data_IF_597717863273
#
_entry.id   IF_597717863273
#
_cell.length_a   1.000
_cell.length_b   1.000
_cell.length_c   1.000
_cell.angle_alpha   90.00
_cell.angle_beta   90.00
_cell.angle_gamma   90.00
#
_symmetry.space_group_name_H-M   'P 1'
#
loop_
_entity.id
_entity.type
_entity.pdbx_description
1 polymer ?
#
# COMPACT_ATOMS: atom_id res chain seq x y z
N UNK A 1 65.29 -10.14 -30.61
CA UNK A 1 65.29 -10.81 -29.46
C UNK A 1 64.89 -10.60 -28.41
N UNK A 2 63.64 -11.12 -28.01
CA UNK A 2 62.90 -10.65 -26.60
C UNK A 2 61.35 -11.03 -26.37
N UNK A 3 60.72 -11.93 -26.48
CA UNK A 3 59.15 -12.21 -25.75
C UNK A 3 59.02 -11.89 -24.83
N UNK A 4 57.86 -11.19 -24.64
CA UNK A 4 56.68 -11.32 -23.50
C UNK A 4 55.29 -10.15 -23.61
N UNK A 5 54.45 -11.14 -23.56
CA UNK A 5 53.75 -11.80 -23.34
C UNK A 5 52.93 -11.48 -21.69
N UNK A 6 51.36 -11.66 -21.89
CA UNK A 6 50.47 -11.26 -20.94
C UNK A 6 50.15 -10.55 -20.48
N UNK A 7 48.87 -9.64 -20.09
CA UNK A 7 47.77 -10.82 -19.72
C UNK A 7 46.26 -9.41 -20.08
N UNK A 8 44.88 -9.83 -20.58
CA UNK A 8 44.16 -9.52 -20.64
C UNK A 8 43.64 -9.52 -19.37
N UNK A 9 42.97 -8.42 -18.57
CA UNK A 9 42.05 -8.38 -17.54
C UNK A 9 40.42 -7.94 -17.82
N UNK A 10 39.70 -8.56 -18.57
CA UNK A 10 38.68 -8.13 -18.23
C UNK A 10 37.77 -8.08 -17.52
N UNK A 11 37.13 -7.08 -17.07
CA UNK A 11 36.44 -7.00 -16.08
C UNK A 11 35.27 -6.82 -16.61
N UNK A 12 34.33 -8.03 -16.30
CA UNK A 12 33.19 -8.56 -16.49
C UNK A 12 32.28 -7.26 -15.24
N UNK A 13 31.94 -6.41 -15.47
CA UNK A 13 30.75 -5.88 -14.59
C UNK A 13 29.64 -5.89 -14.20
N UNK A 14 28.99 -7.01 -14.13
CA UNK A 14 27.51 -7.60 -14.41
C UNK A 14 27.18 -6.56 -13.57
N UNK A 15 26.44 -5.80 -13.72
CA UNK A 15 25.43 -4.43 -13.61
C UNK A 15 24.00 -5.23 -13.67
N UNK A 16 23.51 -6.20 -12.84
CA UNK A 16 22.36 -6.52 -12.04
C UNK A 16 21.51 -5.38 -12.03
N UNK A 17 21.29 -5.00 -13.17
CA UNK A 17 20.05 -3.90 -13.25
C UNK A 17 18.35 -4.87 -12.64
N UNK A 18 18.41 -4.37 -11.13
CA UNK A 18 17.13 -5.00 -10.49
C UNK A 18 16.10 -4.42 -11.73
N UNK A 19 15.31 -5.05 -12.54
CA UNK A 19 14.48 -4.14 -13.17
C UNK A 19 13.01 -4.59 -12.13
N UNK A 20 13.08 -3.42 -11.38
CA UNK A 20 11.68 -3.06 -10.46
C UNK A 20 10.50 -3.64 -11.92
N UNK A 21 9.62 -4.90 -11.67
CA UNK A 21 8.80 -4.98 -12.04
C UNK A 21 7.68 -4.16 -12.47
N UNK A 22 7.21 -3.15 -13.58
CA UNK A 22 6.28 -2.61 -13.37
C UNK A 22 4.96 -3.64 -13.11
N UNK A 23 4.63 -3.50 -12.07
CA UNK A 23 3.48 -4.72 -11.84
C UNK A 23 2.14 -3.97 -12.47
N UNK A 24 1.81 -3.85 -14.05
CA UNK A 24 0.72 -3.39 -14.52
C UNK A 24 -0.33 -2.48 -13.62
N UNK A 25 0.41 -1.97 -12.13
CA UNK A 25 -0.47 -1.11 -11.39
C UNK A 25 -0.32 0.61 -12.17
N UNK A 26 -1.30 1.39 -12.50
CA UNK A 26 -1.08 2.00 -12.61
C UNK A 26 -1.52 3.38 -11.90
N UNK A 27 -2.49 3.60 -10.95
CA UNK A 27 -2.67 4.08 -9.87
C UNK A 27 -2.77 3.35 -8.47
N UNK A 28 -2.27 4.55 -7.32
CA UNK A 28 -2.79 3.88 -6.28
C UNK A 28 -2.45 4.96 -5.12
N UNK A 29 -3.61 5.31 -4.52
CA UNK A 29 -4.06 6.09 -3.69
C UNK A 29 -4.02 5.45 -2.54
N UNK A 30 -3.53 5.73 -1.16
CA UNK A 30 -3.19 5.35 -0.10
C UNK A 30 -4.72 6.66 0.82
N UNK A 31 -5.28 6.43 1.97
CA UNK A 31 -6.42 6.77 2.88
C UNK A 31 -5.99 6.24 4.23
N UNK A 32 -6.20 7.36 4.74
CA UNK A 32 -6.30 7.46 6.87
C UNK A 32 -7.38 7.60 6.98
N UNK A 33 -8.15 6.91 7.74
CA UNK A 33 -9.07 7.17 8.41
C UNK A 33 -9.26 6.92 9.77
N UNK A 34 -8.88 7.99 10.42
CA UNK A 34 -8.55 8.43 11.95
C UNK A 34 -9.91 8.93 12.87
N UNK A 35 -10.53 7.38 13.79
CA UNK A 35 -11.48 7.64 14.56
C UNK A 35 -10.98 7.90 15.93
N UNK A 36 -11.91 9.71 16.69
CA UNK A 36 -11.76 9.92 18.03
C UNK A 36 -12.02 8.55 18.79
N UNK A 37 -11.00 8.36 19.77
CA UNK A 37 -11.25 7.67 21.03
C UNK A 37 -12.77 8.28 21.48
N UNK A 38 -14.04 7.36 21.79
CA UNK A 38 -15.21 8.20 22.55
C UNK A 38 -15.93 6.90 22.81
N UNK A 39 -16.14 6.74 24.26
CA UNK A 39 -16.82 6.22 25.06
C UNK A 39 -17.21 4.43 23.94
N UNK A 40 -16.31 3.87 24.00
CA UNK A 40 -16.43 2.25 23.07
C UNK A 40 -17.57 1.50 24.38
N UNK A 41 -19.04 1.60 24.02
CA UNK A 41 -19.99 0.44 24.28
C UNK A 41 -19.49 -0.61 24.97
N UNK A 42 -19.66 -0.67 26.30
CA UNK A 42 -18.87 -2.01 26.68
C UNK A 42 -19.72 -3.12 26.94
N UNK A 43 -19.69 -4.50 26.68
CA UNK A 43 -20.82 -5.11 27.20
C UNK A 43 -21.10 -5.71 29.22
N UNK A 44 -22.11 -6.41 29.54
CA UNK A 44 -22.25 -6.50 30.34
C UNK A 44 -21.29 -6.58 31.87
N UNK A 45 -20.22 -7.16 30.96
CA UNK A 45 -18.94 -7.69 31.66
C UNK A 45 -17.76 -6.54 31.46
N UNK A 46 -17.86 -5.65 31.24
CA UNK A 46 -17.39 -3.94 31.06
C UNK A 46 -16.45 -4.08 29.89
N UNK A 47 -16.16 -5.19 29.18
CA UNK A 47 -15.82 -5.53 27.32
C UNK A 47 -15.88 -4.55 26.50
N UNK A 48 -14.99 -4.03 26.03
CA UNK A 48 -15.32 -3.16 24.75
C UNK A 48 -16.18 -4.10 23.67
N UNK A 49 -17.50 -3.50 22.99
CA UNK A 49 -18.54 -4.45 22.38
C UNK A 49 -17.73 -4.40 20.83
N UNK A 50 -16.82 -3.37 20.45
CA UNK A 50 -15.98 -3.24 19.60
C UNK A 50 -14.43 -2.89 19.79
N UNK A 51 -13.92 -4.01 19.54
CA UNK A 51 -12.82 -4.26 19.15
C UNK A 51 -11.74 -3.78 17.99
N UNK A 52 -11.45 -2.70 17.45
CA UNK A 52 -10.85 -2.11 16.29
C UNK A 52 -9.90 -0.60 16.14
N UNK A 53 -8.91 -0.92 16.12
CA UNK A 53 -7.68 0.14 16.10
C UNK A 53 -8.74 1.67 15.42
N UNK A 54 -7.93 2.86 16.69
CA UNK A 54 -8.43 4.26 16.63
C UNK A 54 -7.90 4.69 15.23
N UNK A 55 -6.91 3.96 14.20
CA UNK A 55 -6.62 4.61 13.04
C UNK A 55 -6.59 3.17 11.83
N UNK A 56 -7.51 3.36 10.88
CA UNK A 56 -7.38 2.59 9.32
C UNK A 56 -6.75 3.23 8.56
N UNK A 57 -5.74 2.14 7.62
CA UNK A 57 -5.19 2.32 6.21
C UNK A 57 -5.77 1.76 5.65
N UNK A 58 -6.32 2.06 4.62
CA UNK A 58 -6.80 1.78 2.88
C UNK A 58 -6.45 2.17 2.12
N UNK A 59 -5.78 1.72 0.77
CA UNK A 59 -5.41 1.64 -0.35
C UNK A 59 -6.34 1.35 -1.48
N UNK A 60 -6.21 1.64 -2.16
CA UNK A 60 -6.80 1.54 -3.58
C UNK A 60 -5.79 1.89 -4.89
N UNK A 61 -6.26 0.45 -5.24
CA UNK A 61 -4.82 0.36 -6.75
C UNK A 61 -5.86 -0.01 -7.60
N UNK A 62 -5.45 0.69 -9.03
CA UNK A 62 -5.65 0.16 -9.97
C UNK A 62 -4.60 -0.22 -11.14
N UNK A 63 -4.95 -1.49 -11.22
CA UNK A 63 -4.21 -2.62 -12.49
C UNK A 63 -4.84 -3.10 -13.44
N UNK A 64 -3.68 -3.19 -14.42
CA UNK A 64 -4.17 -4.01 -15.73
C UNK A 64 -4.38 -5.70 -15.46
N UNK A 65 -3.63 -6.01 -14.28
CA UNK A 65 -3.75 -7.75 -14.02
C UNK A 65 -5.45 -7.84 -13.43
N UNK A 66 -5.86 -8.50 -13.68
CA UNK A 66 -7.27 -9.07 -13.01
C UNK A 66 -6.55 -10.01 -12.23
N UNK A 67 -5.99 -10.52 -11.14
CA UNK A 67 -5.34 -11.29 -10.32
C UNK A 67 -4.29 -10.26 -9.34
N UNK A 68 -5.03 -9.92 -7.94
CA UNK A 68 -3.93 -9.51 -7.06
C UNK A 68 -4.45 -10.29 -5.95
N UNK A 69 -3.35 -10.36 -5.32
CA UNK A 69 -3.13 -11.35 -3.82
C UNK A 69 -2.74 -10.50 -3.00
N UNK A 70 -2.89 -10.82 -1.28
CA UNK A 70 -2.25 -10.54 -0.77
C UNK A 70 -0.86 -10.27 -0.11
N UNK A 71 -0.58 -9.19 0.65
CA UNK A 71 0.58 -9.07 0.71
C UNK A 71 0.98 -8.17 1.96
N UNK A 72 2.12 -7.37 1.99
CA UNK A 72 2.24 -6.33 3.13
C UNK A 72 2.32 -4.95 3.36
N UNK A 73 2.31 -4.13 3.69
CA UNK A 73 2.64 -2.67 3.47
C UNK A 73 3.24 -2.41 4.68
N UNK A 74 4.49 -1.23 4.80
CA UNK A 74 5.02 -0.62 5.59
C UNK A 74 4.80 0.54 5.73
N UNK A 75 4.57 1.82 6.94
CA UNK A 75 4.28 3.08 7.02
C UNK A 75 4.43 3.18 8.23
N UNK A 76 5.30 4.40 8.21
CA UNK A 76 5.73 4.84 9.95
C UNK A 76 6.12 4.08 10.53
N UNK A 77 7.11 2.91 10.03
CA UNK A 77 8.22 1.95 10.62
C UNK A 77 7.43 0.74 11.05
N UNK A 78 6.19 0.98 11.13
CA UNK A 78 4.91 -0.06 11.18
C UNK A 78 4.76 -0.95 10.09
N UNK A 79 4.73 -1.93 10.37
CA UNK A 79 4.27 -3.09 9.62
C UNK A 79 2.78 -3.60 9.19
N UNK A 80 1.93 -3.70 8.36
CA UNK A 80 1.13 -4.34 8.08
C UNK A 80 0.20 -5.17 7.46
N UNK A 81 -0.54 -6.38 7.54
CA UNK A 81 -0.53 -7.54 6.49
C UNK A 81 -1.39 -6.85 5.65
N UNK A 82 -1.71 -6.43 4.11
CA UNK A 82 -2.25 -6.04 3.30
C UNK A 82 -3.32 -7.30 2.65
N UNK A 83 -4.60 -7.09 2.76
CA UNK A 83 -5.67 -7.95 2.25
C UNK A 83 -6.20 -6.91 0.85
N UNK A 84 -6.15 -7.79 -0.05
CA UNK A 84 -6.75 -7.35 -1.55
C UNK A 84 -7.82 -8.15 -1.87
N UNK A 85 -8.76 -6.90 -1.97
CA UNK A 85 -10.27 -7.42 -2.26
C UNK A 85 -10.44 -6.88 -3.97
N UNK A 86 -11.19 -7.13 -4.61
CA UNK A 86 -11.99 -6.43 -5.31
C UNK A 86 -12.95 -5.19 -5.66
N UNK A 87 -12.86 -3.75 -5.82
CA UNK A 87 -13.60 -2.89 -5.62
C UNK A 87 -14.40 -2.77 -6.29
N UNK A 88 -16.08 -2.74 -6.23
CA UNK A 88 -16.66 -2.58 -7.21
C UNK A 88 -17.78 -1.91 -7.09
N UNK A 89 -17.75 -0.62 -5.52
CA UNK A 89 -18.02 0.32 -5.07
C UNK A 89 -18.21 1.76 -5.56
N UNK A 90 -18.61 2.77 -5.11
CA UNK A 90 -18.32 4.21 -5.91
C UNK A 90 -16.98 4.70 -6.29
N UNK A 91 -16.62 5.47 -6.97
CA UNK A 91 -15.62 5.95 -7.27
C UNK A 91 -15.73 7.18 -5.78
N UNK A 92 -16.34 7.71 -5.26
CA UNK A 92 -16.51 8.50 -4.37
C UNK A 92 -16.02 7.85 -3.20
N UNK A 93 -15.37 8.06 -2.65
CA UNK A 93 -14.78 7.13 -0.94
C UNK A 93 -15.03 8.10 -0.04
N UNK A 94 -15.10 9.14 0.13
CA UNK A 94 -15.56 10.20 1.60
C UNK A 94 -15.22 11.46 1.02
N UNK A 95 -15.03 12.24 2.26
CA UNK A 95 -14.24 13.71 2.07
C UNK A 95 -13.19 13.83 2.79
N UNK A 96 -12.22 14.67 2.21
CA UNK A 96 -10.81 15.02 2.47
C UNK A 96 -11.35 15.76 3.85
N UNK A 97 -10.75 15.28 5.12
CA UNK A 97 -10.80 15.67 6.62
C UNK A 97 -10.21 17.57 6.54
N UNK A 98 -9.69 17.89 6.34
CA UNK A 98 -9.09 19.60 5.78
C UNK A 98 -9.82 20.35 4.96
N UNK A 99 -10.02 19.84 3.97
CA UNK A 99 -10.86 20.74 2.96
C UNK A 99 -12.54 20.45 2.82
N UNK A 100 -12.91 19.29 3.59
CA UNK A 100 -14.55 18.69 3.29
C UNK A 100 -14.33 18.09 1.77
N UNK A 101 -13.98 18.14 0.82
CA UNK A 101 -14.42 18.23 -0.72
C UNK A 101 -14.04 16.38 -0.94
N UNK A 102 -14.70 16.22 -1.70
CA UNK A 102 -15.12 14.79 -2.08
C UNK A 102 -14.13 14.28 -2.67
N UNK A 103 -13.57 13.01 -2.06
CA UNK A 103 -12.69 12.30 -2.81
C UNK A 103 -13.06 11.54 -3.69
N UNK A 104 -12.40 11.45 -4.89
CA UNK A 104 -12.83 10.33 -6.05
C UNK A 104 -11.46 9.67 -6.10
N UNK A 105 -11.95 8.46 -6.65
CA UNK A 105 -10.79 7.43 -6.72
C UNK A 105 -10.40 7.81 -8.13
N UNK A 106 -9.32 8.49 -8.65
CA UNK A 106 -8.51 8.51 -9.70
C UNK A 106 -8.57 7.32 -10.35
N UNK A 107 -9.37 6.82 -11.55
CA UNK A 107 -9.17 5.73 -12.47
C UNK A 107 -8.53 6.00 -13.86
N UNK A 108 -7.94 5.16 -14.41
CA UNK A 108 -6.70 6.06 -15.69
C UNK A 108 -8.47 5.87 -16.69
N UNK A 109 -8.41 6.64 -17.70
CA UNK A 109 -9.77 6.81 -18.78
C UNK A 109 -9.32 6.05 -20.03
N UNK A 110 -10.40 5.06 -20.23
CA UNK A 110 -10.50 4.19 -21.21
C UNK A 110 -10.13 2.52 -20.88
N UNK A 111 -9.57 1.95 -19.84
CA UNK A 111 -9.15 0.72 -19.28
C UNK A 111 -9.93 -0.22 -18.83
N UNK A 112 -9.96 -0.77 -19.31
CA UNK A 112 -10.73 -2.63 -18.75
C UNK A 112 -10.09 -2.95 -17.09
N UNK A 113 -9.48 -1.92 -16.57
CA UNK A 113 -8.28 -2.76 -15.41
C UNK A 113 -9.36 -2.81 -14.38
N UNK A 114 -8.42 -3.80 -13.31
CA UNK A 114 -8.81 -3.90 -12.30
C UNK A 114 -8.67 -3.01 -11.00
N UNK A 115 -10.01 -2.49 -10.61
CA UNK A 115 -9.95 -1.81 -9.43
C UNK A 115 -9.62 -2.48 -7.91
N UNK A 116 -8.99 -2.22 -7.08
CA UNK A 116 -8.53 -2.68 -5.58
C UNK A 116 -8.86 -2.58 -4.63
N UNK A 117 -9.29 -2.52 -3.72
CA UNK A 117 -9.46 -2.18 -2.16
C UNK A 117 -8.33 -2.84 -1.32
N UNK A 118 -7.47 -2.67 -0.56
CA UNK A 118 -6.49 -2.90 -0.26
C UNK A 118 -6.56 -2.64 1.87
N UNK A 119 -7.06 -3.46 2.38
CA UNK A 119 -7.11 -3.00 3.86
C UNK A 119 -6.05 -3.35 4.34
N UNK A 120 -5.49 -2.45 5.26
CA UNK A 120 -4.22 -2.74 6.27
C UNK A 120 -4.28 -3.00 7.64
N UNK A 121 -3.93 -3.67 8.27
CA UNK A 121 -4.18 -4.41 9.58
C UNK A 121 -2.90 -4.91 10.11
N UNK A 122 -2.87 -3.75 11.06
CA UNK A 122 -1.02 -4.01 11.60
C UNK A 122 -0.67 -5.25 12.20
N UNK A 123 0.51 -5.87 12.17
CA UNK A 123 1.17 -6.90 12.69
C UNK A 123 1.95 -6.42 14.07
N UNK A 124 2.31 -7.53 14.95
CA UNK A 124 3.03 -7.55 15.64
C UNK A 124 4.55 -7.57 15.38
N UNK A 125 4.58 -8.29 13.69
CA UNK A 125 6.17 -8.99 13.76
C UNK A 125 6.73 -7.72 13.19
N UNK A 126 7.97 -7.56 13.77
CA UNK A 126 8.98 -6.57 12.72
C UNK A 126 9.20 -7.26 11.55
N UNK A 127 9.25 -6.42 10.33
CA UNK A 127 10.32 -6.62 9.22
C UNK A 127 10.47 -5.71 8.26
N UNK A 128 12.01 -5.80 7.46
CA UNK A 128 12.40 -4.51 7.02
C UNK A 128 11.26 -4.54 5.88
N UNK A 129 11.68 -3.03 5.34
CA UNK A 129 10.71 -2.66 4.34
C UNK A 129 11.60 -3.12 3.20
N UNK A 130 11.16 -3.61 1.95
CA UNK A 130 11.63 -3.90 0.95
C UNK A 130 12.11 -2.56 -0.04
N UNK A 131 11.46 -1.45 0.37
CA UNK A 131 12.18 0.01 0.04
C UNK A 131 12.07 1.01 1.17
N UNK A 132 13.04 1.50 0.67
CA UNK A 132 12.75 3.15 1.71
C UNK A 132 11.75 4.17 1.56
N UNK A 133 10.77 3.77 2.85
CA UNK A 133 9.61 4.43 3.06
C UNK A 133 9.98 6.05 3.81
N UNK A 134 9.57 7.10 2.92
CA UNK A 134 9.75 8.38 3.52
C UNK A 134 8.42 8.29 5.00
N UNK A 135 8.68 9.48 5.60
CA UNK A 135 7.65 9.74 6.63
C UNK A 135 5.98 9.91 5.69
N UNK A 136 4.76 9.41 6.14
CA UNK A 136 3.69 9.30 5.77
C UNK A 136 3.77 9.05 4.19
N UNK A 137 4.24 7.69 4.12
CA UNK A 137 4.72 7.09 2.53
C UNK A 137 4.13 5.65 2.97
N UNK A 138 3.45 5.35 1.99
CA UNK A 138 3.11 3.62 2.41
C UNK A 138 3.92 3.04 1.18
N UNK A 139 5.18 1.74 1.87
CA UNK A 139 5.26 0.75 0.75
C UNK A 139 4.84 -0.43 0.81
N UNK A 140 3.94 -0.25 -0.41
CA UNK A 140 3.04 -1.55 -0.37
C UNK A 140 4.19 -3.05 -1.64
N UNK A 141 3.59 -4.14 -0.55
CA UNK A 141 3.94 -5.10 -1.50
C UNK A 141 2.84 -6.26 -1.77
N UNK A 142 2.62 -6.10 -2.93
CA UNK A 142 1.51 -7.28 -3.14
C UNK A 142 1.61 -8.32 -4.04
N UNK A 143 0.99 -9.52 -4.42
CA UNK A 143 1.11 -10.58 -5.36
C UNK A 143 0.61 -10.40 -6.83
N UNK A 144 0.91 -10.15 -7.61
CA UNK A 144 0.06 -9.92 -8.92
C UNK A 144 0.30 -10.55 -9.86
N UNK A 145 -0.63 -11.86 -10.48
CA UNK A 145 -0.14 -12.86 -11.03
C UNK A 145 1.02 -13.74 -10.52
N UNK A 146 1.04 -13.83 -9.58
CA UNK A 146 2.29 -15.24 -9.08
C UNK A 146 3.40 -14.46 -8.61
N UNK A 147 3.59 -12.54 -9.11
CA UNK A 147 4.79 -11.75 -9.14
C UNK A 147 4.76 -10.91 -7.17
N UNK A 148 5.92 -10.62 -7.25
CA UNK A 148 6.08 -9.69 -5.78
C UNK A 148 6.12 -8.63 -6.83
N UNK A 149 5.55 -7.26 -6.20
CA UNK A 149 5.50 -6.01 -6.99
C UNK A 149 4.97 -5.24 -5.35
N UNK A 150 6.26 -4.30 -5.63
CA UNK A 150 6.77 -3.24 -4.64
C UNK A 150 6.14 -2.14 -5.33
N UNK A 151 5.48 -1.28 -4.55
CA UNK A 151 5.04 0.18 -5.29
C UNK A 151 5.33 1.44 -3.98
N UNK A 152 5.71 2.41 -3.98
CA UNK A 152 5.44 3.75 -2.57
C UNK A 152 4.65 4.51 -3.44
N UNK A 153 3.67 4.75 -2.71
CA UNK A 153 2.67 5.52 -2.49
C UNK A 153 2.81 6.69 -1.70
N UNK A 154 3.42 8.06 -2.13
CA UNK A 154 3.75 9.15 -1.27
C UNK A 154 3.40 10.06 -0.83
N UNK A 155 1.63 10.04 -0.86
CA UNK A 155 0.94 10.96 -0.22
C UNK A 155 -0.47 9.75 0.41
N UNK A 156 -0.60 10.32 1.74
CA UNK A 156 -1.76 9.25 2.22
C UNK A 156 -2.59 10.72 2.47
N UNK A 157 -3.93 10.42 2.00
CA UNK A 157 -4.79 11.68 2.35
C UNK A 157 -5.58 11.13 3.64
N UNK A 158 -5.97 11.97 4.64
CA UNK A 158 -6.98 11.57 5.65
C UNK A 158 -8.41 11.88 5.68
N UNK A 159 -9.40 10.95 5.34
CA UNK A 159 -10.81 10.71 5.25
C UNK A 159 -11.24 11.44 6.54
N UNK A 160 -12.30 12.23 6.36
CA UNK A 160 -13.35 12.77 7.82
C UNK A 160 -13.94 11.55 8.26
N UNK A 161 -14.14 11.05 8.74
CA UNK A 161 -15.26 9.79 9.88
C UNK A 161 -16.09 10.84 10.21
N UNK A 162 -17.41 10.34 10.40
CA UNK A 162 -18.16 10.92 10.72
C UNK A 162 -18.50 10.55 12.33
N UNK A 163 -18.62 11.67 13.47
CA UNK A 163 -18.23 11.42 14.86
C UNK A 163 -19.33 10.18 15.11
N UNK A 164 -18.64 9.59 15.83
CA UNK A 164 -19.10 8.19 16.72
C UNK A 164 -20.11 8.96 17.80
N UNK A 165 -21.29 8.22 17.69
CA UNK A 165 -22.39 8.57 19.13
C UNK A 165 -21.97 7.67 19.99
#
# INVERSE_FOLDING_TARGET
MKIQLYALLAIAFSATTAVNAQCGTRNAQAFLEVRMPGIIPVDENRQPLRSGPDSSYSVFLESSSRKAGDGFAWINGRVYSAHVSRWEGSADIGKEKQSGETVRLATAAGASDALWRVELVPVKKKMKAPAKAGANQVVLQLNFSGKKCTQVIRRVTELAVPPAV
#
